data_IF_082925010826
#
_entry.id   IF_082925010826
#
_cell.length_a   1.000
_cell.length_b   1.000
_cell.length_c   1.000
_cell.angle_alpha   90.00
_cell.angle_beta   90.00
_cell.angle_gamma   90.00
#
_symmetry.space_group_name_H-M   'P 1'
#
loop_
_entity.id
_entity.type
_entity.pdbx_description
1 polymer ?
#
# COMPACT_ATOMS: atom_id res chain seq x y z
N UNK A 1 17.82 -11.24 0.99
CA UNK A 1 17.62 -10.12 2.12
C UNK A 1 16.40 -10.40 3.03
N UNK A 2 15.99 -10.61 3.67
CA UNK A 2 14.48 -10.39 4.55
C UNK A 2 14.38 -9.10 4.83
N UNK A 3 13.12 -8.19 4.32
CA UNK A 3 12.95 -6.59 4.77
C UNK A 3 12.60 -6.92 6.09
N UNK A 4 13.14 -5.19 6.42
CA UNK A 4 13.09 -4.76 7.75
C UNK A 4 12.68 -3.34 7.72
N UNK A 5 11.71 -3.32 8.84
CA UNK A 5 11.36 -1.61 8.62
C UNK A 5 12.32 -0.90 9.23
N UNK A 6 12.54 0.70 8.97
CA UNK A 6 13.25 1.31 9.49
C UNK A 6 12.18 2.43 9.57
N UNK A 7 12.77 3.64 10.59
CA UNK A 7 12.40 5.21 10.12
C UNK A 7 13.20 5.85 9.23
N UNK A 8 13.04 7.18 8.91
CA UNK A 8 14.10 7.60 7.68
C UNK A 8 15.21 8.14 8.43
N UNK A 9 15.15 8.55 9.53
CA UNK A 9 16.22 8.83 10.40
C UNK A 9 17.26 6.62 10.58
N UNK A 10 17.12 6.15 10.07
CA UNK A 10 17.90 4.86 10.07
C UNK A 10 17.46 3.71 11.60
N UNK A 11 16.73 4.92 12.23
CA UNK A 11 16.39 3.74 13.34
C UNK A 11 15.62 2.66 13.17
N UNK A 12 15.85 1.35 13.58
CA UNK A 12 15.44 -0.08 13.34
C UNK A 12 14.18 0.14 13.57
N UNK A 13 12.93 -0.53 13.45
CA UNK A 13 11.91 -0.84 13.76
C UNK A 13 11.28 -2.29 14.01
N UNK A 14 11.34 -2.56 15.07
CA UNK A 14 11.06 -4.01 15.96
C UNK A 14 9.83 -4.68 15.73
N UNK A 15 8.95 -4.28 14.53
CA UNK A 15 7.97 -5.19 14.75
C UNK A 15 8.39 -5.85 13.46
N UNK A 16 7.65 -7.28 13.54
CA UNK A 16 7.93 -8.07 12.88
C UNK A 16 6.79 -7.91 11.09
N UNK A 17 7.13 -8.05 9.96
CA UNK A 17 6.45 -7.78 8.99
C UNK A 17 5.42 -9.23 8.46
N UNK A 18 4.21 -8.78 9.24
CA UNK A 18 3.39 -9.98 8.95
C UNK A 18 2.54 -9.58 7.43
N UNK A 19 0.99 -9.96 7.47
CA UNK A 19 0.38 -9.85 6.67
C UNK A 19 0.72 -8.05 6.00
N UNK A 20 0.54 -7.31 4.61
CA UNK A 20 -0.01 -6.35 4.21
C UNK A 20 -1.00 -6.14 3.37
N UNK A 21 -2.08 -5.24 3.90
CA UNK A 21 -3.62 -5.68 4.12
C UNK A 21 -3.54 -4.64 3.01
N UNK A 22 -4.14 -4.82 1.71
CA UNK A 22 -4.36 -3.65 0.09
C UNK A 22 -5.58 -3.18 0.14
N UNK A 23 -5.89 -1.93 -0.79
CA UNK A 23 -6.60 -1.43 -0.88
C UNK A 23 -6.89 -1.06 -2.15
N UNK A 24 -7.84 -1.97 -2.96
CA UNK A 24 -8.60 -2.07 -3.93
C UNK A 24 -8.71 -0.40 -4.62
N UNK A 25 -8.97 0.13 -5.98
CA UNK A 25 -9.71 1.07 -6.16
C UNK A 25 -10.52 2.09 -4.71
N UNK A 26 -9.26 2.41 -4.50
CA UNK A 26 -9.53 3.93 -3.07
C UNK A 26 -9.59 5.63 -3.81
N UNK A 27 -9.22 5.26 -4.99
CA UNK A 27 -9.23 6.81 -5.65
C UNK A 27 -10.02 6.87 -6.35
N UNK A 28 -10.88 7.41 -7.00
CA UNK A 28 -12.18 7.60 -7.87
C UNK A 28 -11.48 8.18 -9.42
N UNK A 29 -10.51 8.58 -9.42
CA UNK A 29 -9.52 9.00 -10.93
C UNK A 29 -9.21 7.99 -11.21
N UNK A 30 -8.26 6.82 -10.53
CA UNK A 30 -7.63 5.86 -10.80
C UNK A 30 -8.98 4.47 -11.63
N UNK A 31 -9.97 4.51 -10.85
CA UNK A 31 -11.01 3.40 -10.51
C UNK A 31 -11.41 3.75 -12.10
N UNK A 32 -11.99 5.28 -12.51
CA UNK A 32 -12.03 5.75 -13.78
C UNK A 32 -10.95 5.33 -14.99
N UNK A 33 -10.24 5.56 -14.90
CA UNK A 33 -9.13 5.21 -15.60
C UNK A 33 -8.96 3.85 -16.13
N UNK A 34 -8.92 2.96 -15.17
CA UNK A 34 -9.21 1.50 -15.59
C UNK A 34 -10.40 1.17 -15.74
N UNK A 35 -11.55 1.74 -16.22
CA UNK A 35 -13.16 1.92 -16.51
C UNK A 35 -13.35 0.95 -15.53
N UNK A 36 -13.09 1.27 -14.71
CA UNK A 36 -13.67 -0.21 -13.64
C UNK A 36 -15.02 0.60 -12.33
N UNK A 37 -15.67 0.41 -12.01
CA UNK A 37 -16.67 0.70 -10.93
C UNK A 37 -16.48 0.97 -9.80
N UNK A 38 -16.72 2.31 -9.31
CA UNK A 38 -16.44 2.10 -7.87
C UNK A 38 -17.42 1.30 -7.19
N UNK A 39 -16.42 0.75 -5.87
CA UNK A 39 -16.69 -0.26 -5.03
C UNK A 39 -18.04 0.06 -3.83
N UNK A 40 -18.57 -0.36 -3.67
CA UNK A 40 -19.53 -0.20 -2.44
C UNK A 40 -19.04 -0.06 -1.15
N UNK A 41 -18.20 -1.65 -1.09
CA UNK A 41 -17.29 -1.09 0.39
C UNK A 41 -15.97 -1.58 -0.14
N UNK A 42 -14.95 -1.15 0.81
CA UNK A 42 -13.53 -1.87 0.27
C UNK A 42 -13.51 -2.86 0.11
N UNK A 43 -12.25 -2.60 -1.43
CA UNK A 43 -11.70 -3.48 -1.98
C UNK A 43 -10.36 -4.41 -1.17
N UNK A 44 -10.13 -5.53 -0.61
CA UNK A 44 -9.23 -5.85 -0.03
C UNK A 44 -8.59 -7.09 -0.41
N UNK A 45 -7.29 -6.66 -0.57
CA UNK A 45 -6.39 -7.77 -0.89
C UNK A 45 -5.42 -7.97 0.38
N UNK A 46 -4.70 -9.27 -0.01
CA UNK A 46 -3.44 -9.06 0.46
C UNK A 46 -1.99 -9.70 0.01
N UNK A 47 -1.05 -9.05 0.57
CA UNK A 47 0.29 -9.36 -0.04
C UNK A 47 0.68 -10.21 1.26
N UNK A 48 1.41 -11.25 1.21
CA UNK A 48 2.56 -12.07 2.22
C UNK A 48 3.79 -10.86 2.61
N UNK A 49 4.27 -11.13 3.36
CA UNK A 49 5.14 -10.39 3.84
C UNK A 49 6.69 -10.84 3.47
N UNK A 50 6.66 -12.15 2.61
CA UNK A 50 7.56 -12.38 1.78
C UNK A 50 8.22 -11.73 0.64
N UNK A 51 6.86 -11.27 -0.02
CA UNK A 51 6.63 -10.12 -1.27
C UNK A 51 7.39 -8.46 -0.77
N UNK A 52 8.34 -8.32 0.57
CA UNK A 52 8.08 -6.74 0.74
C UNK A 52 10.29 -6.95 0.65
N UNK A 53 10.05 -5.73 -0.21
CA UNK A 53 11.62 -5.47 -0.46
C UNK A 53 11.65 -3.81 0.25
N UNK A 54 12.95 -3.47 0.28
CA UNK A 54 13.40 -1.88 0.56
C UNK A 54 13.73 -1.28 -0.89
N UNK A 55 13.03 0.00 -0.64
CA UNK A 55 12.95 0.81 -2.07
C UNK A 55 14.47 1.34 -2.24
N UNK A 56 14.96 1.11 -1.18
CA UNK A 56 16.98 1.79 -0.96
C UNK A 56 17.43 0.49 -1.31
N UNK A 57 18.47 0.86 -2.30
CA UNK A 57 19.45 0.41 -3.23
C UNK A 57 18.82 -0.96 -4.38
N UNK A 58 17.28 -0.34 -4.58
CA UNK A 58 16.98 -0.97 -5.50
C UNK A 58 16.32 -2.14 -5.66
N UNK A 59 15.27 -2.67 -6.65
CA UNK A 59 14.73 -3.74 -6.75
C UNK A 59 14.10 -4.69 -8.25
N UNK A 60 14.59 -5.60 -7.99
CA UNK A 60 13.85 -6.50 -9.65
C UNK A 60 12.51 -6.55 -9.97
N UNK A 61 12.26 -5.79 -10.99
CA UNK A 61 10.99 -6.43 -12.02
C UNK A 61 11.17 -7.57 -13.00
N UNK A 62 10.16 -8.80 -12.59
CA UNK A 62 9.76 -9.68 -13.40
C UNK A 62 9.57 -9.01 -15.30
N UNK A 63 10.40 -9.68 -16.21
CA UNK A 63 10.47 -9.35 -17.39
C UNK A 63 10.17 -10.63 -17.97
N UNK A 64 9.79 -11.64 -17.71
CA UNK A 64 9.09 -12.72 -18.23
C UNK A 64 7.55 -12.91 -17.87
N UNK A 65 6.74 -12.05 -17.36
CA UNK A 65 5.60 -12.30 -16.73
C UNK A 65 4.44 -11.15 -17.34
N UNK A 66 4.64 -10.69 -18.07
CA UNK A 66 4.42 -9.55 -19.19
C UNK A 66 4.15 -7.68 -18.24
N UNK A 67 3.67 -7.27 -18.96
CA UNK A 67 3.59 -6.19 -18.11
C UNK A 67 3.56 -5.38 -17.02
N UNK A 68 4.55 -4.80 -15.59
CA UNK A 68 4.59 -4.57 -14.37
C UNK A 68 4.33 -3.27 -14.16
N UNK A 69 3.28 -2.97 -13.83
CA UNK A 69 2.58 -1.26 -13.26
C UNK A 69 3.32 -1.11 -11.89
N UNK A 70 3.64 0.01 -12.05
CA UNK A 70 3.46 0.56 -10.48
C UNK A 70 2.40 1.46 -9.87
N UNK A 71 1.98 0.93 -8.62
CA UNK A 71 1.11 1.69 -7.98
C UNK A 71 1.49 2.68 -6.91
N UNK A 72 1.54 3.70 -6.68
CA UNK A 72 2.19 4.53 -5.73
C UNK A 72 1.08 4.53 -4.60
N UNK A 73 1.46 3.94 -3.17
CA UNK A 73 0.51 4.28 -2.24
C UNK A 73 1.04 4.52 -0.93
N UNK A 74 -0.09 4.88 0.25
CA UNK A 74 0.60 5.44 1.09
C UNK A 74 0.45 4.05 2.09
N UNK A 75 1.61 3.67 2.37
CA UNK A 75 1.65 2.86 3.30
C UNK A 75 1.37 2.86 5.07
N UNK A 76 0.66 2.34 5.49
CA UNK A 76 0.58 3.05 7.61
C UNK A 76 0.70 1.60 7.94
N UNK A 77 1.91 1.72 8.72
CA UNK A 77 2.49 0.86 9.46
C UNK A 77 1.62 0.30 11.07
N UNK A 78 1.54 -0.34 11.72
CA UNK A 78 0.36 -0.87 12.48
C UNK A 78 1.56 -1.44 13.17
N UNK A 79 1.52 -0.56 14.37
CA UNK A 79 2.83 -1.12 16.10
C UNK A 79 1.70 -1.62 16.74
N UNK A 80 0.81 -1.71 16.91
CA UNK A 80 -0.22 -2.04 18.60
C UNK A 80 -1.53 -3.19 17.49
N UNK A 81 -1.56 -4.01 18.53
CA UNK A 81 -2.90 -4.88 18.47
C UNK A 81 -3.95 -4.07 18.09
N UNK A 82 -5.03 -4.13 17.21
CA UNK A 82 -5.85 -3.60 17.39
C UNK A 82 -7.34 -4.55 17.59
N UNK A 83 -7.91 -4.47 18.67
CA UNK A 83 -9.15 -4.53 18.88
C UNK A 83 -10.85 -4.68 18.18
N UNK A 84 -11.36 -5.78 17.77
CA UNK A 84 -12.28 -5.39 17.20
C UNK A 84 -13.35 -4.46 17.31
N UNK A 85 -13.30 -3.62 16.05
CA UNK A 85 -14.32 -2.42 16.44
C UNK A 85 -13.66 -1.86 17.20
N UNK A 86 -12.37 -1.32 17.14
CA UNK A 86 -11.84 0.01 17.74
C UNK A 86 -12.07 0.96 17.41
N UNK A 87 -12.31 2.48 18.28
CA UNK A 87 -12.72 3.59 17.95
C UNK A 87 -11.21 4.33 16.94
N UNK A 88 -11.79 5.78 17.09
CA UNK A 88 -10.34 6.42 16.14
C UNK A 88 -9.02 6.88 17.23
N UNK A 89 -9.53 6.72 18.37
CA UNK A 89 -7.92 7.11 19.72
C UNK A 89 -7.29 5.97 19.40
N UNK A 90 -8.16 4.63 19.83
CA UNK A 90 -7.37 3.34 19.45
C UNK A 90 -6.38 3.26 18.31
N UNK A 91 -7.01 3.63 17.13
CA UNK A 91 -6.58 3.53 15.86
C UNK A 91 -5.14 4.47 15.90
N UNK A 92 -5.10 5.49 16.35
CA UNK A 92 -4.38 6.48 16.20
C UNK A 92 -3.34 6.10 16.87
N UNK A 93 -3.54 5.52 18.34
CA UNK A 93 -2.29 5.07 19.23
C UNK A 93 -1.87 3.58 18.53
N UNK A 94 -2.19 3.23 17.44
CA UNK A 94 -2.19 1.60 17.12
C UNK A 94 -0.73 2.20 15.68
N UNK A 95 -1.50 3.65 15.28
CA UNK A 95 -0.03 3.66 14.25
C UNK A 95 1.37 4.01 14.60
N UNK A 96 2.45 3.52 14.01
CA UNK A 96 3.62 3.54 14.58
C UNK A 96 4.17 4.99 13.17
N UNK A 97 3.74 4.65 12.00
CA UNK A 97 4.14 6.06 11.25
C UNK A 97 3.82 5.36 9.08
N UNK A 98 4.12 6.07 8.78
CA UNK A 98 3.44 5.81 6.96
C UNK A 98 5.05 6.14 6.37
N UNK A 99 4.75 5.16 5.38
CA UNK A 99 6.02 5.38 4.33
C UNK A 99 4.97 5.70 2.71
N UNK A 100 5.86 5.93 1.65
CA UNK A 100 5.63 5.41 0.54
C UNK A 100 6.21 4.26 0.13
N UNK A 101 5.11 3.64 -0.75
CA UNK A 101 5.13 2.22 -1.61
C UNK A 101 4.82 2.05 -2.58
N UNK A 102 5.60 1.02 -3.59
CA UNK A 102 4.49 0.93 -4.76
C UNK A 102 4.07 -0.71 -4.50
N UNK A 103 2.60 -0.19 -4.87
CA UNK A 103 2.32 -1.67 -5.35
C UNK A 103 2.59 -2.34 -6.69
N UNK A 104 3.19 -2.75 -6.86
CA UNK A 104 3.92 -3.77 -8.09
C UNK A 104 2.79 -4.81 -8.67
N UNK A 105 2.04 -4.47 -10.09
CA UNK A 105 1.57 -5.30 -9.90
C UNK A 105 1.74 -5.98 -11.86
N UNK A 106 1.45 -7.33 -12.05
CA UNK A 106 1.72 -7.84 -13.22
C UNK A 106 -0.01 -7.84 -13.36
N UNK A 107 0.25 -6.74 -14.31
CA UNK A 107 -1.44 -6.11 -15.16
C UNK A 107 -2.12 -7.15 -15.81
N UNK A 108 -1.57 -7.49 -17.03
CA UNK A 108 -2.27 -8.53 -17.82
C UNK A 108 -2.59 -10.01 -17.46
N UNK A 109 -2.11 -10.13 -16.42
CA UNK A 109 -2.10 -11.64 -15.20
C UNK A 109 -3.54 -11.03 -14.34
N UNK A 110 -3.52 -9.71 -13.69
CA UNK A 110 -4.31 -9.49 -13.05
C UNK A 110 -5.84 -9.08 -14.21
N UNK A 111 -5.81 -8.69 -15.02
CA UNK A 111 -6.92 -8.86 -16.17
C UNK A 111 -7.47 -10.22 -15.84
N UNK A 112 -6.84 -10.77 -16.57
CA UNK A 112 -7.17 -12.27 -16.49
C UNK A 112 -7.97 -12.97 -15.61
N UNK A 113 -7.57 -12.63 -14.23
CA UNK A 113 -8.06 -13.15 -13.03
C UNK A 113 -9.06 -12.89 -12.81
N UNK A 114 -9.28 -11.21 -12.77
CA UNK A 114 -10.61 -10.33 -12.88
C UNK A 114 -11.62 -11.19 -13.41
N UNK A 115 -11.14 -11.17 -15.21
CA UNK A 115 -12.18 -11.48 -15.93
C UNK A 115 -12.84 -13.17 -15.44
N UNK A 116 -12.29 -14.52 -14.97
CA UNK A 116 -12.33 -15.41 -14.48
C UNK A 116 -12.64 -15.13 -13.08
N UNK A 117 -12.86 -14.12 -12.34
CA UNK A 117 -13.68 -14.27 -10.47
C UNK A 117 -12.33 -14.77 -10.08
N UNK A 118 -11.15 -15.05 -10.31
CA UNK A 118 -10.16 -15.79 -10.10
C UNK A 118 -9.50 -14.50 -8.93
N UNK A 119 -8.72 -15.30 -7.77
CA UNK A 119 -7.87 -14.42 -6.60
C UNK A 119 -6.44 -13.64 -7.36
N UNK A 120 -6.28 -12.65 -6.66
CA UNK A 120 -5.24 -12.44 -7.41
C UNK A 120 -3.93 -12.06 -7.26
N UNK A 121 -3.78 -13.36 -6.10
CA UNK A 121 -2.45 -13.32 -5.40
C UNK A 121 -0.97 -13.82 -6.78
N UNK A 122 -1.30 -14.47 -7.66
CA UNK A 122 -0.47 -14.37 -8.88
C UNK A 122 0.13 -13.42 -9.26
N UNK A 123 -0.97 -12.26 -9.57
CA UNK A 123 -0.37 -10.90 -9.85
C UNK A 123 -0.37 -9.83 -8.93
N UNK A 124 -0.33 -9.93 -7.91
CA UNK A 124 0.21 -9.05 -6.68
C UNK A 124 1.08 -9.73 -5.57
N UNK A 125 1.16 -11.30 -5.14
CA UNK A 125 1.86 -11.52 -4.57
C UNK A 125 3.54 -11.65 -5.04
N UNK A 126 3.76 -11.63 -6.19
CA UNK A 126 4.97 -12.01 -6.15
C UNK A 126 6.45 -11.17 -5.43
N UNK A 127 7.66 -12.00 -5.56
CA UNK A 127 8.38 -11.52 -4.98
C UNK A 127 9.14 -10.05 -5.49
N UNK A 128 9.19 -9.50 -4.53
CA UNK A 128 9.73 -7.74 -5.08
C UNK A 128 8.22 -7.26 -5.25
N UNK A 129 7.13 -7.82 -5.16
CA UNK A 129 5.90 -7.20 -5.50
C UNK A 129 5.75 -6.07 -4.25
N UNK A 130 6.19 -5.74 -3.23
CA UNK A 130 5.82 -4.72 -1.91
C UNK A 130 7.01 -4.08 -1.83
N UNK A 131 6.71 -3.30 -2.26
CA UNK A 131 8.37 -2.38 -2.49
C UNK A 131 8.01 -0.76 -1.36
N UNK A 132 8.45 -1.20 0.10
CA UNK A 132 8.53 -0.02 0.95
C UNK A 132 9.59 0.85 1.14
N UNK A 133 9.53 2.01 1.44
CA UNK A 133 10.54 3.01 2.22
C UNK A 133 10.61 3.12 2.92
N UNK A 134 11.35 3.74 3.70
CA UNK A 134 11.80 4.29 5.03
C UNK A 134 10.59 4.94 5.91
N UNK A 135 10.08 4.96 6.93
CA UNK A 135 8.70 5.44 7.53
C UNK A 135 8.82 6.38 8.46
N UNK A 136 7.84 7.56 8.26
CA UNK A 136 7.94 8.46 8.98
C UNK A 136 7.24 8.16 9.77
N UNK A 137 7.21 8.65 10.96
CA UNK A 137 6.89 8.45 12.55
C UNK A 137 5.46 8.80 12.50
N UNK A 138 4.42 8.57 12.92
CA UNK A 138 3.21 8.76 13.41
C UNK A 138 2.78 10.42 14.05
N UNK A 139 4.08 10.75 14.54
CA UNK A 139 4.22 12.03 15.46
C UNK A 139 4.46 13.31 14.46
N UNK A 140 4.92 12.97 13.55
CA UNK A 140 5.39 13.85 12.50
C UNK A 140 4.29 14.04 10.98
N UNK A 141 2.95 13.41 11.32
CA UNK A 141 2.07 13.25 10.65
C UNK A 141 0.58 14.18 10.94
N UNK A 142 0.43 15.27 11.35
CA UNK A 142 -0.97 15.98 11.93
C UNK A 142 -1.99 15.59 11.45
N UNK A 143 -2.21 15.79 9.93
CA UNK A 143 -3.20 15.48 9.20
C UNK A 143 -3.06 14.15 8.45
N UNK A 144 -4.29 13.68 8.91
CA UNK A 144 -4.13 12.00 7.68
C UNK A 144 -4.70 12.52 6.78
N UNK A 145 -5.80 13.29 6.43
CA UNK A 145 -6.77 14.04 5.42
C UNK A 145 -5.60 14.41 4.21
N UNK A 146 -4.21 14.85 4.98
CA UNK A 146 -3.55 16.04 3.75
C UNK A 146 -2.39 15.31 3.60
N UNK A 147 -2.19 14.05 3.42
CA UNK A 147 -0.80 12.68 3.27
C UNK A 147 -0.70 13.03 1.62
N UNK A 148 -0.08 14.18 0.74
CA UNK A 148 0.62 13.85 -0.51
C UNK A 148 1.39 12.70 -0.62
N UNK A 149 0.84 12.35 -2.03
CA UNK A 149 1.99 11.51 -2.59
C UNK A 149 2.67 11.58 -4.02
N UNK A 150 3.59 11.74 -4.24
CA UNK A 150 4.18 11.61 -5.92
C UNK A 150 5.41 10.98 -6.33
N UNK A 151 5.38 10.20 -7.34
CA UNK A 151 5.63 9.49 -7.40
C UNK A 151 6.85 9.98 -9.41
N UNK A 152 7.79 10.37 -9.35
CA UNK A 152 8.58 10.31 -10.61
C UNK A 152 9.47 9.33 -10.98
N UNK A 153 9.22 9.10 -12.29
CA UNK A 153 10.34 8.02 -12.87
C UNK A 153 11.03 8.78 -14.06
N UNK A 154 12.54 9.21 -13.64
CA UNK A 154 13.11 9.38 -14.76
C UNK A 154 12.96 10.80 -15.28
N UNK A 155 12.44 11.79 -13.89
CA UNK A 155 12.09 13.27 -13.89
C UNK A 155 10.95 13.58 -14.18
N UNK A 156 10.05 12.48 -14.60
CA UNK A 156 8.68 13.07 -15.41
C UNK A 156 7.85 12.37 -14.10
N UNK A 157 7.03 13.20 -13.49
CA UNK A 157 5.66 13.09 -12.81
C UNK A 157 4.89 11.96 -13.06
N UNK A 158 4.50 10.96 -13.00
CA UNK A 158 4.07 9.72 -13.13
C UNK A 158 2.51 9.56 -12.73
N UNK A 159 2.83 10.05 -11.00
CA UNK A 159 1.52 9.53 -10.01
C UNK A 159 1.69 11.20 -9.07
N UNK A 160 0.83 11.98 -8.81
CA UNK A 160 0.59 13.13 -7.94
C UNK A 160 -0.67 12.58 -7.27
N UNK A 161 -1.28 12.60 -5.56
CA UNK A 161 -2.24 12.38 -5.41
C UNK A 161 -2.07 13.06 -3.57
N UNK A 162 -3.19 12.77 -2.95
CA UNK A 162 -3.07 13.29 -1.71
C UNK A 162 -4.02 12.14 -1.25
N UNK A 163 -4.33 12.32 0.08
CA UNK A 163 -5.36 11.27 0.53
C UNK A 163 -6.77 11.92 1.08
N UNK A 164 -6.76 12.84 1.00
CA UNK A 164 -8.25 13.79 0.91
C UNK A 164 -8.97 13.02 -0.22
N UNK A 165 -7.77 12.85 -1.25
CA UNK A 165 -8.69 12.16 -2.29
C UNK A 165 -9.59 10.34 -2.34
N UNK A 166 -8.97 10.10 -1.24
CA UNK A 166 -9.34 8.51 -0.86
C UNK A 166 -10.78 8.41 -0.57
N UNK A 167 -11.41 7.56 -1.33
CA UNK A 167 -12.98 7.09 -1.25
C UNK A 167 -13.72 6.62 -0.03
N UNK A 168 -12.06 5.77 0.99
CA UNK A 168 -12.45 5.32 1.96
C UNK A 168 -11.37 6.14 3.00
N UNK A 169 -11.29 6.88 3.32
CA UNK A 169 -10.49 7.75 4.24
C UNK A 169 -9.36 6.63 5.45
N UNK A 170 -8.39 6.79 5.90
CA UNK A 170 -7.52 5.84 6.49
C UNK A 170 -8.24 5.32 7.80
N UNK A 171 -8.89 6.44 8.76
CA UNK A 171 -9.04 6.06 10.32
C UNK A 171 -10.39 4.85 9.63
N UNK A 172 -11.56 5.32 9.46
CA UNK A 172 -12.60 4.50 8.62
C UNK A 172 -11.85 3.42 8.06
N UNK A 173 -11.08 3.21 7.37
CA UNK A 173 -10.58 2.12 6.57
C UNK A 173 -10.42 0.80 7.45
N UNK A 174 -8.90 1.71 8.63
CA UNK A 174 -8.25 0.47 9.16
C UNK A 174 -9.36 0.57 10.45
N UNK A 175 -10.45 1.00 10.87
CA UNK A 175 -11.84 0.03 11.62
C UNK A 175 -12.29 -0.87 10.57
N UNK A 176 -12.33 -0.85 9.79
CA UNK A 176 -13.26 -1.47 8.64
C UNK A 176 -12.30 -2.80 8.63
N UNK A 177 -11.00 -2.94 8.74
CA UNK A 177 -9.89 -3.82 8.77
C UNK A 177 -9.77 -4.67 9.97
N UNK A 178 -10.35 -3.75 10.76
CA UNK A 178 -10.01 -4.58 12.53
C UNK A 178 -11.06 -5.74 12.68
#
# INVERSE_FOLDING_TARGET
MTYKHQYIDGTPIHYPLGKVVCIGRNYAEHAKELNNPVPSEPLLFIKPGSCAVALDGGFGIPTDRGAVHYEAEIAVLIGKPLSRKPNEEEIRDAISGFAPALDLTLRDVQAKLKEKGHPWEIAKSFDGACVLAPFVPASAVEDLGEIGIRLSINGEVRQDGNSNQMLNAILPLLQHIA
#
